data_IF_772018170900
#
_entry.id   IF_772018170900
#
_cell.length_a   1.000
_cell.length_b   1.000
_cell.length_c   1.000
_cell.angle_alpha   90.00
_cell.angle_beta   90.00
_cell.angle_gamma   90.00
#
_symmetry.space_group_name_H-M   'P 1'
#
loop_
_entity.id
_entity.type
_entity.pdbx_description
1 polymer ?
#
# COMPACT_ATOMS: atom_id res chain seq x y z
N UNK A 1 -6.26 18.64 0.03
CA UNK A 1 -7.58 18.51 0.65
C UNK A 1 -7.51 17.10 0.30
N UNK A 2 -7.69 16.60 1.70
CA UNK A 2 -7.37 15.75 2.28
C UNK A 2 -9.01 15.20 2.34
N UNK A 3 -9.29 13.78 1.40
CA UNK A 3 -10.73 13.34 1.35
C UNK A 3 -11.40 12.68 2.55
N UNK A 4 -12.26 13.28 3.29
CA UNK A 4 -13.20 12.59 4.64
C UNK A 4 -12.88 11.18 4.42
N UNK A 5 -12.19 10.43 5.48
CA UNK A 5 -12.23 9.23 5.51
C UNK A 5 -12.89 9.08 7.06
N UNK A 6 -13.90 9.76 7.35
CA UNK A 6 -14.33 10.49 8.49
C UNK A 6 -14.75 9.19 10.00
N UNK A 7 -14.58 7.55 9.50
CA UNK A 7 -14.78 6.82 10.64
C UNK A 7 -13.68 5.66 10.50
N UNK A 8 -12.65 5.86 9.47
CA UNK A 8 -11.20 5.14 9.36
C UNK A 8 -10.23 5.85 10.47
N UNK A 9 -9.90 4.88 11.80
CA UNK A 9 -8.84 5.21 12.32
C UNK A 9 -7.61 4.46 12.58
N UNK A 10 -6.27 4.77 12.42
CA UNK A 10 -5.01 4.40 11.91
C UNK A 10 -4.84 3.42 13.26
N UNK A 11 -5.02 2.17 13.45
CA UNK A 11 -4.77 1.77 14.58
C UNK A 11 -3.10 1.42 14.63
N UNK A 12 -2.29 1.63 13.70
CA UNK A 12 -1.06 0.65 13.20
C UNK A 12 -0.46 1.28 12.11
N UNK A 13 0.95 1.71 12.54
CA UNK A 13 1.90 2.70 11.71
C UNK A 13 3.33 1.79 11.86
N UNK A 14 3.80 1.55 10.83
CA UNK A 14 5.18 0.82 10.61
C UNK A 14 5.89 1.57 9.93
N UNK A 15 7.02 1.76 10.16
CA UNK A 15 8.50 2.62 9.43
C UNK A 15 8.72 1.03 8.81
N UNK A 16 8.97 1.38 7.58
CA UNK A 16 9.71 0.32 6.61
C UNK A 16 11.25 0.77 6.04
N UNK A 17 12.36 0.42 6.24
CA UNK A 17 13.18 0.88 5.93
C UNK A 17 14.00 -0.49 5.29
N UNK A 18 14.86 -0.10 4.67
CA UNK A 18 15.80 -1.23 3.43
C UNK A 18 16.44 -2.54 4.13
N UNK A 19 16.27 -2.48 5.32
CA UNK A 19 17.28 -3.28 5.88
C UNK A 19 15.39 -4.48 7.12
N UNK A 20 15.64 -5.38 6.72
CA UNK A 20 14.65 -6.26 7.36
C UNK A 20 13.20 -6.40 6.90
N UNK A 21 12.47 -5.51 7.60
CA UNK A 21 10.86 -5.64 7.24
C UNK A 21 10.30 -5.34 5.45
N UNK A 22 11.36 -4.45 4.97
CA UNK A 22 11.15 -4.73 3.58
C UNK A 22 10.36 -5.92 2.83
N UNK A 23 11.38 -6.87 3.55
CA UNK A 23 11.02 -8.04 2.66
C UNK A 23 9.63 -8.65 2.46
N UNK A 24 9.27 -8.97 3.89
CA UNK A 24 8.17 -8.82 3.84
C UNK A 24 6.61 -8.23 3.03
N UNK A 25 6.51 -7.05 2.66
CA UNK A 25 6.29 -6.26 1.92
C UNK A 25 6.60 -6.46 0.72
N UNK A 26 7.43 -7.45 -0.15
CA UNK A 26 7.78 -7.56 -1.05
C UNK A 26 7.29 -9.06 -1.58
N UNK A 27 6.65 -9.91 -0.49
CA UNK A 27 6.21 -10.98 -0.81
C UNK A 27 4.63 -10.63 -1.18
N UNK A 28 3.99 -11.58 -1.89
CA UNK A 28 2.12 -11.61 -2.34
C UNK A 28 1.69 -11.52 -0.68
N UNK A 29 1.12 -9.93 -0.38
CA UNK A 29 0.04 -10.61 0.28
C UNK A 29 -0.72 -9.56 0.72
N UNK A 30 -1.86 -9.46 0.80
CA UNK A 30 -3.42 -9.09 1.36
C UNK A 30 -3.55 -7.98 2.44
N UNK A 31 -4.37 -7.31 2.63
CA UNK A 31 -4.52 -6.92 4.05
C UNK A 31 -5.59 -7.25 4.75
N UNK A 32 -5.60 -7.54 6.16
CA UNK A 32 -6.67 -7.97 6.58
C UNK A 32 -8.28 -7.51 6.07
N UNK A 33 -9.05 -8.30 5.87
CA UNK A 33 -10.69 -8.11 5.73
C UNK A 33 -10.94 -6.76 6.76
N UNK A 34 -11.83 -5.96 6.44
CA UNK A 34 -12.15 -4.21 6.61
C UNK A 34 -10.76 -3.44 7.55
N UNK A 35 -10.09 -3.70 7.18
CA UNK A 35 -8.58 -2.76 7.11
C UNK A 35 -7.88 -2.24 6.00
N UNK A 36 -7.80 -0.77 5.98
CA UNK A 36 -7.19 -0.15 4.63
C UNK A 36 -5.72 0.53 5.02
N UNK A 37 -4.84 -0.26 3.97
CA UNK A 37 -3.76 -0.25 3.86
C UNK A 37 -3.44 1.54 3.09
N UNK A 38 -2.61 2.33 4.01
CA UNK A 38 -1.41 3.58 3.42
C UNK A 38 -0.25 3.45 3.56
N UNK A 39 -0.04 3.71 1.89
CA UNK A 39 1.71 3.13 2.13
C UNK A 39 2.18 5.09 1.82
N UNK A 40 3.17 5.27 2.02
CA UNK A 40 3.88 6.81 2.35
C UNK A 40 5.24 6.86 1.81
N UNK A 41 5.66 6.51 0.93
CA UNK A 41 6.99 6.85 0.08
C UNK A 41 7.59 7.90 0.63
N UNK A 42 8.98 7.92 1.87
CA UNK A 42 9.82 9.24 2.04
C UNK A 42 11.08 9.11 1.18
N UNK A 43 11.15 8.40 0.36
CA UNK A 43 12.73 8.35 -0.46
C UNK A 43 12.51 6.74 -1.35
N UNK A 44 12.94 7.20 -2.32
CA UNK A 44 13.37 5.72 -3.88
C UNK A 44 11.68 6.24 -4.68
N UNK A 45 11.59 5.31 -5.07
CA UNK A 45 10.51 4.45 -6.00
C UNK A 45 10.03 3.35 -5.43
N UNK A 46 8.90 2.85 -5.79
CA UNK A 46 7.92 1.84 -5.62
C UNK A 46 7.32 1.16 -6.69
N UNK A 47 7.06 -0.16 -7.21
CA UNK A 47 6.11 -0.17 -7.87
C UNK A 47 5.18 -1.23 -7.13
N UNK A 48 4.04 -0.77 -6.76
CA UNK A 48 2.86 -1.08 -6.43
C UNK A 48 1.96 -2.12 -7.43
N UNK A 49 1.92 -3.23 -6.84
CA UNK A 49 1.31 -4.17 -8.15
C UNK A 49 0.12 -4.81 -7.18
N UNK A 50 -1.32 -4.57 -7.94
CA UNK A 50 -2.18 -5.14 -7.57
C UNK A 50 -2.50 -6.51 -8.35
N UNK A 51 -2.79 -7.49 -7.53
CA UNK A 51 -2.80 -8.94 -8.01
C UNK A 51 -4.59 -9.13 -7.50
N UNK A 52 -5.01 -10.16 -8.60
CA UNK A 52 -6.39 -10.87 -8.29
C UNK A 52 -6.24 -12.47 -7.45
N UNK A 53 -6.81 -12.62 -7.02
CA UNK A 53 -6.90 -14.33 -6.00
C UNK A 53 -6.15 -15.40 -6.67
N UNK A 54 -6.05 -15.32 -7.97
CA UNK A 54 -4.95 -16.46 -8.68
C UNK A 54 -3.73 -15.95 -8.71
N UNK A 55 -3.38 -14.32 -8.10
CA UNK A 55 -1.77 -14.16 -8.03
C UNK A 55 -1.57 -13.54 -9.89
N UNK A 56 -2.69 -13.03 -10.63
CA UNK A 56 -2.63 -12.58 -11.94
C UNK A 56 -2.45 -11.05 -11.53
N UNK A 57 -1.55 -9.91 -12.26
CA UNK A 57 -1.37 -9.02 -12.47
C UNK A 57 -2.86 -7.88 -13.05
N UNK A 58 -3.37 -7.00 -11.89
CA UNK A 58 -4.89 -6.75 -12.61
C UNK A 58 -4.09 -5.43 -12.99
N UNK A 59 -3.02 -4.65 -12.09
CA UNK A 59 -2.57 -3.42 -12.45
C UNK A 59 -1.82 -2.65 -11.37
N UNK A 60 -0.68 -1.88 -12.28
CA UNK A 60 0.31 -1.27 -11.43
C UNK A 60 0.43 0.17 -11.16
N UNK A 61 0.73 0.84 -9.87
CA UNK A 61 0.68 1.84 -9.87
C UNK A 61 2.95 2.39 -9.32
N UNK A 62 3.36 3.12 -10.10
CA UNK A 62 4.52 3.59 -9.71
C UNK A 62 4.64 4.69 -8.67
N UNK A 63 5.12 4.19 -7.67
CA UNK A 63 4.83 5.97 -6.70
C UNK A 63 6.23 6.02 -6.50
N UNK A 64 6.96 7.22 -7.35
CA UNK A 64 8.31 8.06 -6.93
C UNK A 64 7.99 9.98 -6.54
N UNK A 65 9.10 10.06 -5.72
CA UNK A 65 8.90 10.89 -5.13
C UNK A 65 8.63 12.37 -5.99
N UNK A 66 9.19 12.75 -6.98
CA UNK A 66 9.34 13.34 -7.93
C UNK A 66 7.38 13.76 -8.51
N UNK A 67 6.57 12.91 -7.95
CA UNK A 67 5.10 13.02 -7.84
C UNK A 67 4.61 12.84 -6.60
N UNK A 68 4.42 13.31 -5.50
CA UNK A 68 4.06 13.19 -4.48
C UNK A 68 2.59 12.55 -4.58
N UNK A 69 2.61 11.41 -4.65
CA UNK A 69 1.38 10.10 -4.84
C UNK A 69 1.29 9.10 -3.64
N UNK A 70 0.67 9.45 -3.09
CA UNK A 70 0.19 8.87 -1.93
C UNK A 70 -0.57 7.57 -2.52
N UNK A 71 -0.09 6.20 -2.60
CA UNK A 71 -0.85 4.85 -3.12
C UNK A 71 -1.67 4.21 -1.56
N UNK A 72 -3.39 4.38 -2.19
CA UNK A 72 -3.89 3.45 -0.98
C UNK A 72 -4.70 2.50 -1.89
N UNK A 73 -4.74 1.35 -0.83
CA UNK A 73 -4.79 0.03 -1.21
C UNK A 73 -6.20 0.16 -0.58
N UNK A 74 -7.36 -0.10 -1.19
CA UNK A 74 -8.31 -0.84 -0.66
C UNK A 74 -8.63 -2.34 -0.64
N UNK A 75 -8.23 -3.14 0.06
CA UNK A 75 -8.54 -4.37 -0.43
C UNK A 75 -10.51 -4.52 -0.04
N UNK A 76 -11.16 -4.08 -1.33
CA UNK A 76 -12.31 -4.92 -1.32
C UNK A 76 -12.37 -5.77 -1.73
N UNK A 77 -12.84 -6.84 -0.99
CA UNK A 77 -12.92 -8.18 -1.28
C UNK A 77 -14.63 -8.21 -1.40
N UNK A 78 -14.77 -8.64 -2.59
CA UNK A 78 -16.07 -9.15 -3.77
C UNK A 78 -16.22 -10.61 -3.31
#
# INVERSE_FOLDING_TARGET
MLTDYGDLVCYKQTSIDSHGKLKFFLEKHSTKEGTWGCLHLQEGEIDFIFLNGGGQELSRVRVDKKKSSTAYSPCRMA
#
